data_IF_373210060426
#
_entry.id   IF_373210060426
#
_cell.length_a   1.000
_cell.length_b   1.000
_cell.length_c   1.000
_cell.angle_alpha   90.00
_cell.angle_beta   90.00
_cell.angle_gamma   90.00
#
_symmetry.space_group_name_H-M   'P 1'
#
loop_
_entity.id
_entity.type
_entity.pdbx_description
1 polymer ?
#
# COMPACT_ATOMS: atom_id res chain seq x y z
N UNK A 1 22.88 9.81 1.87
CA UNK A 1 22.24 8.55 1.99
C UNK A 1 22.89 7.37 2.10
N UNK A 2 22.49 6.72 3.23
CA UNK A 2 22.97 5.12 3.55
C UNK A 2 22.42 4.41 3.28
N UNK A 3 22.86 3.52 2.77
CA UNK A 3 22.01 1.97 2.86
C UNK A 3 22.37 0.73 3.93
N UNK A 4 21.71 0.37 4.71
CA UNK A 4 21.78 -0.47 5.83
C UNK A 4 21.41 -2.15 5.10
N UNK A 5 22.30 -2.80 5.47
CA UNK A 5 22.12 -4.30 5.79
C UNK A 5 21.37 -5.29 5.45
N UNK A 6 19.92 -4.59 5.90
CA UNK A 6 18.72 -4.70 5.89
C UNK A 6 17.61 -4.51 4.22
N UNK A 7 18.48 -4.09 3.56
CA UNK A 7 17.89 -3.96 2.29
C UNK A 7 16.96 -2.55 1.82
N UNK A 8 17.12 -1.54 2.80
CA UNK A 8 16.66 -0.22 2.86
C UNK A 8 17.27 0.73 3.19
N UNK A 9 17.48 1.41 3.53
CA UNK A 9 18.22 2.61 3.42
C UNK A 9 17.80 4.30 3.88
N UNK A 10 18.37 4.80 4.73
CA UNK A 10 18.21 6.88 4.82
C UNK A 10 18.63 7.27 3.90
N UNK A 11 18.02 8.17 3.14
CA UNK A 11 17.49 8.87 1.98
C UNK A 11 18.56 10.58 2.77
N UNK A 12 18.59 10.34 3.75
CA UNK A 12 19.31 12.08 4.39
C UNK A 12 20.03 11.24 5.86
N UNK A 13 21.67 11.04 5.52
CA UNK A 13 22.07 10.55 6.69
C UNK A 13 22.42 11.83 7.48
N UNK A 14 22.40 13.08 7.19
CA UNK A 14 22.61 13.86 8.35
C UNK A 14 21.28 14.48 9.34
N UNK A 15 20.63 13.35 9.16
CA UNK A 15 19.36 14.19 10.01
C UNK A 15 19.44 13.49 11.37
N UNK A 16 18.32 14.15 12.10
CA UNK A 16 18.78 14.14 13.75
C UNK A 16 18.26 12.65 14.19
N UNK A 17 19.04 12.22 15.30
CA UNK A 17 18.65 11.07 15.84
C UNK A 17 17.19 10.53 16.21
N UNK A 18 16.51 11.37 16.89
CA UNK A 18 15.33 10.90 17.09
C UNK A 18 14.09 10.71 15.69
N UNK A 19 14.52 11.37 14.31
CA UNK A 19 14.07 11.32 12.87
C UNK A 19 14.41 9.65 12.66
N UNK A 20 15.85 9.63 12.29
CA UNK A 20 16.19 8.17 12.09
C UNK A 20 16.02 7.12 12.91
N UNK A 21 15.10 7.20 14.37
CA UNK A 21 14.81 6.37 15.07
C UNK A 21 13.38 6.33 14.14
N UNK A 22 12.83 7.14 14.22
CA UNK A 22 11.24 7.30 14.20
C UNK A 22 11.01 5.91 12.58
N UNK A 23 12.04 6.53 11.85
CA UNK A 23 12.16 5.65 10.30
C UNK A 23 12.48 4.71 10.86
N UNK A 24 13.58 4.14 11.13
CA UNK A 24 14.12 2.90 11.71
C UNK A 24 12.50 1.82 12.35
N UNK A 25 12.05 2.67 12.99
CA UNK A 25 10.46 1.96 14.15
C UNK A 25 9.76 1.64 12.94
N UNK A 26 9.66 2.52 12.03
CA UNK A 26 8.48 2.51 10.74
C UNK A 26 9.07 1.14 9.73
N UNK A 27 10.30 1.20 9.73
CA UNK A 27 10.63 0.48 8.65
C UNK A 27 10.74 -1.17 9.03
N UNK A 28 11.44 -1.19 10.00
CA UNK A 28 11.00 -2.19 10.93
C UNK A 28 9.64 -3.09 11.14
N UNK A 29 8.46 -2.33 11.18
CA UNK A 29 7.56 -2.70 11.28
C UNK A 29 6.45 -2.77 10.05
N UNK A 30 7.15 -1.95 9.17
CA UNK A 30 6.22 -1.93 8.05
C UNK A 30 7.00 -1.98 6.83
N UNK A 31 8.50 -1.79 6.66
CA UNK A 31 8.86 -1.71 5.17
C UNK A 31 9.97 -2.82 5.14
N UNK A 32 10.19 -3.54 6.03
CA UNK A 32 10.62 -4.66 6.08
C UNK A 32 9.92 -5.73 5.80
N UNK A 33 8.67 -5.69 6.40
CA UNK A 33 8.14 -7.23 6.11
C UNK A 33 7.71 -7.14 4.37
N UNK A 34 7.47 -5.98 4.71
CA UNK A 34 6.42 -5.41 3.14
C UNK A 34 7.62 -6.19 1.69
N UNK A 35 8.76 -5.38 2.05
CA UNK A 35 10.38 -5.91 1.60
C UNK A 35 10.68 -6.91 1.04
N UNK A 36 10.10 -7.75 1.80
CA UNK A 36 10.51 -9.56 1.76
C UNK A 36 9.43 -10.12 0.35
N UNK A 37 8.28 -9.90 -0.02
CA UNK A 37 7.73 -9.75 -0.62
C UNK A 37 7.52 -9.12 -2.63
N UNK A 38 8.95 -8.18 -2.12
CA UNK A 38 9.48 -6.94 -3.19
C UNK A 38 10.78 -7.25 -3.48
N UNK A 39 11.65 -8.65 -3.75
CA UNK A 39 13.00 -8.87 -3.78
C UNK A 39 13.59 -7.78 -4.81
N UNK A 40 13.14 -7.41 -6.10
CA UNK A 40 13.46 -6.29 -7.16
C UNK A 40 14.00 -5.45 -6.22
N UNK A 41 13.44 -4.75 -5.22
CA UNK A 41 13.61 -3.52 -4.36
C UNK A 41 14.58 -3.40 -3.37
N UNK A 42 15.13 -4.90 -3.49
CA UNK A 42 15.74 -4.94 -2.29
C UNK A 42 17.13 -4.58 -2.38
N UNK A 43 17.97 -3.25 -1.49
CA UNK A 43 18.96 -2.04 -1.56
C UNK A 43 18.87 -1.17 -2.61
N UNK A 44 17.26 -0.69 -2.51
CA UNK A 44 17.01 0.17 -3.52
C UNK A 44 16.68 1.05 -3.11
N UNK A 45 15.35 0.86 -1.82
CA UNK A 45 14.67 1.20 -1.32
C UNK A 45 15.15 2.70 0.06
N UNK A 46 15.02 3.67 -0.30
CA UNK A 46 15.32 4.69 0.98
C UNK A 46 14.19 5.51 1.67
N UNK A 47 14.18 5.61 3.32
CA UNK A 47 13.25 6.26 3.14
C UNK A 47 13.56 7.73 3.91
N UNK A 48 12.48 8.42 3.73
CA UNK A 48 12.64 10.09 4.28
C UNK A 48 11.46 10.45 5.09
N UNK A 49 11.45 11.40 6.14
CA UNK A 49 10.68 11.67 6.98
C UNK A 49 10.53 13.07 7.10
N UNK A 50 8.95 12.98 6.66
CA UNK A 50 8.38 14.64 6.54
C UNK A 50 7.22 14.92 7.54
N UNK A 51 6.61 16.30 7.48
CA UNK A 51 5.25 16.27 8.61
C UNK A 51 4.23 15.85 7.90
N UNK A 52 4.34 15.63 6.95
CA UNK A 52 2.82 15.65 5.18
C UNK A 52 2.85 14.49 4.35
N UNK A 53 2.42 13.79 3.49
CA UNK A 53 2.31 12.91 2.70
C UNK A 53 2.97 11.78 3.23
N UNK A 54 2.36 10.59 2.73
CA UNK A 54 2.53 9.30 2.41
C UNK A 54 2.80 9.20 1.21
N UNK A 55 3.80 8.59 0.29
CA UNK A 55 4.03 8.96 -1.11
C UNK A 55 5.20 8.30 -1.71
N UNK A 56 5.30 7.77 -2.85
CA UNK A 56 6.14 6.85 -3.46
C UNK A 56 7.30 7.85 -4.30
N UNK A 57 8.70 8.27 -4.19
CA UNK A 57 9.25 8.91 -5.23
C UNK A 57 10.41 8.43 -6.27
N UNK A 58 11.03 8.89 -7.18
CA UNK A 58 11.90 8.55 -7.67
C UNK A 58 12.85 9.99 -8.21
N UNK A 59 13.79 10.36 -7.27
CA UNK A 59 15.06 11.63 -7.35
C UNK A 59 16.18 11.25 -6.52
N UNK A 60 17.45 11.10 -7.08
CA UNK A 60 17.74 10.13 -8.07
C UNK A 60 17.06 8.76 -7.89
N UNK A 61 16.79 8.45 -6.80
CA UNK A 61 16.94 6.73 -6.25
C UNK A 61 15.25 6.77 -5.55
N UNK A 62 15.01 5.72 -5.82
CA UNK A 62 13.67 5.38 -5.15
C UNK A 62 13.54 5.51 -3.89
N UNK A 63 12.70 6.16 -3.39
CA UNK A 63 11.97 6.74 -1.73
C UNK A 63 11.02 6.32 -1.51
N UNK A 64 10.48 6.35 0.03
CA UNK A 64 9.17 6.85 0.13
C UNK A 64 9.11 7.72 1.25
N UNK A 65 8.33 8.60 1.00
CA UNK A 65 8.30 9.61 1.85
C UNK A 65 7.12 9.17 2.97
N UNK A 66 7.55 9.03 4.44
CA UNK A 66 6.53 8.64 5.69
C UNK A 66 6.36 9.77 6.49
N UNK A 67 4.92 10.53 7.04
CA UNK A 67 4.49 11.30 7.35
C UNK A 67 5.30 10.58 9.26
N UNK A 68 5.83 11.76 10.17
CA UNK A 68 6.12 11.79 11.21
C UNK A 68 5.41 11.39 12.38
N UNK A 69 4.05 11.07 12.16
CA UNK A 69 2.52 10.70 12.89
C UNK A 69 1.93 9.78 12.34
N UNK A 70 2.66 8.48 11.47
CA UNK A 70 2.03 7.51 10.60
C UNK A 70 1.39 6.73 12.00
N UNK A 71 2.53 6.10 12.92
CA UNK A 71 2.42 4.94 13.29
C UNK A 71 1.28 5.76 14.45
N UNK A 72 0.83 6.90 14.81
CA UNK A 72 -0.03 7.16 16.16
C UNK A 72 -1.71 7.61 15.42
N UNK A 73 -1.11 8.28 14.24
CA UNK A 73 -2.54 8.22 13.17
C UNK A 73 -3.17 7.04 12.28
N UNK A 74 -2.57 6.15 12.45
CA UNK A 74 -3.10 5.18 11.24
C UNK A 74 -2.94 3.76 12.13
N UNK A 75 -3.92 2.60 12.13
CA UNK A 75 -3.97 0.99 12.15
C UNK A 75 -2.74 0.62 11.38
N UNK A 76 -2.39 -0.39 12.08
CA UNK A 76 -1.53 -1.45 11.75
C UNK A 76 -1.82 -1.82 10.19
N UNK A 77 -3.19 -2.35 9.55
CA UNK A 77 -3.39 -2.94 8.86
C UNK A 77 -3.42 -1.32 7.28
N UNK A 78 -3.76 -0.46 8.06
CA UNK A 78 -3.40 0.61 7.05
C UNK A 78 -2.14 0.97 7.09
N UNK A 79 -1.36 1.04 7.59
CA UNK A 79 -0.38 1.11 7.14
C UNK A 79 0.63 0.24 6.49
N UNK A 80 0.11 -0.98 6.72
CA UNK A 80 1.00 -2.21 6.07
C UNK A 80 0.39 -2.06 4.70
N UNK A 81 -0.88 -1.87 4.70
CA UNK A 81 -1.56 -1.43 3.03
C UNK A 81 -0.53 -0.44 2.11
N UNK A 82 -0.96 0.67 2.41
CA UNK A 82 0.13 1.47 2.26
C UNK A 82 1.01 1.88 2.29
N UNK A 83 2.07 1.09 2.60
CA UNK A 83 3.70 0.31 2.15
C UNK A 83 3.91 -0.22 1.04
N UNK A 84 3.13 -1.46 1.03
CA UNK A 84 2.85 -2.23 0.64
C UNK A 84 2.26 -1.51 -1.35
N UNK A 85 1.56 -0.45 -1.28
CA UNK A 85 1.42 0.49 -2.30
C UNK A 85 2.03 1.51 -2.83
N UNK A 86 2.97 1.75 -1.87
CA UNK A 86 4.08 2.58 -2.12
C UNK A 86 5.08 1.33 -2.38
N UNK A 87 5.29 0.75 -2.19
CA UNK A 87 6.84 -0.30 -2.74
C UNK A 87 6.03 -0.55 -4.18
N UNK A 88 4.89 -0.92 -4.62
CA UNK A 88 4.54 -0.76 -6.34
C UNK A 88 4.79 0.17 -6.88
N UNK A 89 4.68 0.99 -6.59
CA UNK A 89 5.16 2.59 -7.00
C UNK A 89 6.59 2.69 -7.46
N UNK A 90 7.61 2.52 -6.63
CA UNK A 90 8.85 2.01 -6.47
C UNK A 90 8.99 0.74 -7.86
N UNK A 91 8.42 -0.40 -7.66
CA UNK A 91 8.22 -1.16 -8.53
C UNK A 91 8.10 -0.87 -10.15
N UNK A 92 7.14 0.00 -10.32
CA UNK A 92 6.70 0.63 -11.36
C UNK A 92 8.10 1.68 -12.28
N UNK A 93 8.20 2.74 -11.18
CA UNK A 93 9.67 2.64 -11.41
C UNK A 93 11.41 1.91 -12.21
N UNK A 94 11.06 1.06 -11.18
CA UNK A 94 12.34 -0.28 -11.89
C UNK A 94 11.66 -0.83 -13.32
N UNK A 95 10.80 -0.72 -13.82
CA UNK A 95 10.24 -0.64 -15.31
C UNK A 95 10.05 0.91 -16.30
N UNK A 96 10.52 1.76 -15.55
CA UNK A 96 10.28 2.69 -16.46
C UNK A 96 9.28 3.30 -16.76
N UNK A 97 8.14 3.02 -15.79
CA UNK A 97 6.58 3.31 -16.21
C UNK A 97 6.64 4.42 -15.01
N UNK A 98 5.95 5.65 -15.65
CA UNK A 98 5.41 6.63 -14.80
C UNK A 98 6.73 7.50 -14.01
N UNK A 99 7.93 7.64 -14.21
CA UNK A 99 9.05 8.08 -13.61
C UNK A 99 9.16 9.97 -13.35
N UNK A 100 7.91 10.07 -14.43
CA UNK A 100 7.73 11.50 -14.20
C UNK A 100 6.56 11.92 -13.78
N UNK A 101 5.08 11.50 -14.03
CA UNK A 101 3.88 11.64 -13.51
C UNK A 101 3.01 10.52 -13.09
N UNK A 102 2.85 10.59 -11.77
CA UNK A 102 1.43 9.39 -11.57
C UNK A 102 0.17 9.69 -12.43
N UNK A 103 -0.54 8.51 -12.81
CA UNK A 103 -1.94 8.82 -13.04
C UNK A 103 -2.60 7.97 -12.15
N UNK A 104 -4.03 8.34 -12.42
CA UNK A 104 -4.91 7.22 -12.03
C UNK A 104 -4.86 6.11 -12.51
N UNK A 105 -4.26 5.99 -13.02
CA UNK A 105 -3.99 3.88 -13.92
C UNK A 105 -3.07 3.57 -12.88
N UNK A 106 -2.13 4.40 -12.95
CA UNK A 106 -0.67 3.50 -12.12
C UNK A 106 -0.81 3.59 -10.48
N UNK A 107 -1.94 4.68 -9.94
CA UNK A 107 -1.84 4.31 -8.77
C UNK A 107 -2.91 3.07 -8.68
N UNK A 108 -3.87 2.88 -9.39
CA UNK A 108 -4.89 1.56 -9.14
C UNK A 108 -3.63 0.11 -8.95
N UNK A 109 -3.21 0.49 -10.84
CA UNK A 109 -1.61 -1.00 -10.21
C UNK A 109 -1.28 -1.00 -9.45
N UNK A 110 -0.21 0.02 -9.10
CA UNK A 110 0.11 -0.14 -7.59
C UNK A 110 -0.39 -0.91 -6.29
N UNK A 111 -1.97 -0.72 -6.47
CA UNK A 111 -2.92 -0.96 -5.46
C UNK A 111 -2.82 -2.50 -5.73
N UNK A 112 -3.30 -2.97 -7.06
CA UNK A 112 -3.30 -4.14 -7.62
C UNK A 112 -2.34 -5.37 -7.43
N UNK A 113 -0.82 -4.43 -7.74
CA UNK A 113 0.45 -5.48 -7.43
C UNK A 113 0.37 -5.60 -5.92
N UNK A 114 -0.11 -4.82 -5.13
CA UNK A 114 -0.14 -4.76 -3.50
C UNK A 114 -0.46 -6.17 -3.08
N UNK A 115 -1.67 -6.34 -4.08
CA UNK A 115 -2.52 -7.43 -3.55
C UNK A 115 -2.30 -8.61 -4.00
N UNK A 116 -1.72 -8.73 -5.03
CA UNK A 116 -0.91 -9.44 -5.71
C UNK A 116 0.67 -10.02 -4.90
N UNK A 117 1.44 -9.08 -4.41
CA UNK A 117 2.15 -9.41 -3.22
C UNK A 117 1.58 -9.76 -1.95
N UNK A 118 0.41 -10.21 -1.78
CA UNK A 118 -0.52 -10.76 -0.55
C UNK A 118 -0.50 -9.31 0.67
N UNK A 119 -0.80 -8.93 0.45
CA UNK A 119 -1.02 -7.35 0.75
C UNK A 119 -2.53 -7.03 1.02
N UNK A 120 -3.22 -8.21 0.04
CA UNK A 120 -5.05 -8.10 0.13
C UNK A 120 -6.00 -7.87 1.46
N UNK A 121 -5.06 -8.91 2.38
CA UNK A 121 -5.85 -8.68 3.44
C UNK A 121 -5.78 -7.11 4.37
N UNK A 122 -4.70 -6.76 4.44
CA UNK A 122 -4.39 -5.80 5.20
C UNK A 122 -5.10 -4.54 4.35
N UNK A 123 -5.18 -4.79 2.92
CA UNK A 123 -5.88 -3.34 2.64
C UNK A 123 -7.73 -3.96 3.16
N UNK A 124 -7.99 -4.81 2.81
CA UNK A 124 -9.39 -5.24 3.62
C UNK A 124 -9.59 -4.73 4.90
N UNK A 125 -8.95 -5.24 5.65
CA UNK A 125 -8.84 -5.28 7.23
C UNK A 125 -8.51 -3.37 7.69
N UNK A 126 -7.92 -2.67 6.62
CA UNK A 126 -7.67 -1.40 7.43
C UNK A 126 -9.20 -0.81 7.01
N UNK A 127 -9.95 -1.35 6.15
CA UNK A 127 -11.57 -0.48 6.29
C UNK A 127 -11.82 -0.34 7.93
N UNK A 128 -12.54 -1.74 8.05
CA UNK A 128 -13.04 -1.62 9.37
C UNK A 128 -11.89 -0.83 10.41
N UNK A 129 -11.04 -0.84 10.23
CA UNK A 129 -9.86 -0.52 11.25
C UNK A 129 -9.53 1.61 11.46
N UNK A 130 -10.13 2.06 10.32
CA UNK A 130 -9.93 3.37 9.95
C UNK A 130 -11.39 4.41 9.32
N UNK A 131 -12.55 3.08 9.96
CA UNK A 131 -13.71 3.65 9.89
C UNK A 131 -14.28 4.07 10.74
N UNK A 132 -13.94 5.31 11.24
CA UNK A 132 -15.02 6.81 11.82
C UNK A 132 -16.01 6.77 12.01
N UNK A 133 -16.78 6.40 10.73
CA UNK A 133 -18.34 7.25 10.19
C UNK A 133 -19.31 6.33 11.83
N UNK A 134 -19.98 7.27 11.78
CA UNK A 134 -21.10 6.99 13.20
C UNK A 134 -21.96 6.34 12.30
N UNK A 135 -22.58 6.44 11.29
CA UNK A 135 -23.98 5.65 10.32
C UNK A 135 -22.90 4.81 9.28
N UNK A 136 -22.96 3.76 9.06
CA UNK A 136 -22.69 3.15 7.82
C UNK A 136 -23.28 3.74 6.47
N UNK A 137 -22.25 3.89 5.37
CA UNK A 137 -22.86 4.98 4.46
C UNK A 137 -21.98 4.04 2.74
N UNK A 138 -21.10 3.36 3.28
CA UNK A 138 -20.30 2.47 2.46
C UNK A 138 -19.26 3.64 1.54
N UNK A 139 -18.92 4.48 1.90
CA UNK A 139 -17.87 5.22 1.57
C UNK A 139 -16.65 5.50 2.21
N UNK A 140 -16.59 4.78 2.84
CA UNK A 140 -15.15 4.92 3.55
C UNK A 140 -13.79 4.60 2.49
N UNK A 141 -12.98 5.04 1.99
CA UNK A 141 -12.28 5.21 1.07
C UNK A 141 -10.54 5.12 1.63
N UNK A 142 -10.29 4.09 1.03
CA UNK A 142 -8.70 3.66 1.28
C UNK A 142 -8.09 3.40 -0.41
N UNK A 143 -7.15 4.39 -0.78
CA UNK A 143 -6.82 4.68 -2.04
C UNK A 143 -7.92 5.14 -3.09
N UNK A 144 -8.14 4.33 -4.26
CA UNK A 144 -8.93 5.13 -5.16
C UNK A 144 -10.27 3.81 -4.70
N UNK A 145 -10.26 2.90 -3.90
CA UNK A 145 -11.70 2.57 -3.79
C UNK A 145 -12.28 2.54 -2.37
N UNK A 146 -13.44 2.43 -2.42
CA UNK A 146 -14.43 2.54 -1.34
C UNK A 146 -15.17 1.13 -0.80
N UNK A 147 -15.22 1.17 0.09
CA UNK A 147 -15.46 0.05 1.44
C UNK A 147 -17.13 -1.12 0.67
N UNK A 148 -18.04 0.30 0.12
CA UNK A 148 -19.22 -0.64 -0.91
C UNK A 148 -18.65 -1.45 -1.89
N UNK A 149 -17.21 -1.64 -2.38
CA UNK A 149 -17.09 -2.09 -3.43
C UNK A 149 -16.91 -3.70 -3.24
N UNK A 150 -16.38 -3.87 -1.60
CA UNK A 150 -16.07 -4.81 -0.91
C UNK A 150 -16.78 -5.65 -0.28
N UNK A 151 -17.46 -4.68 0.75
CA UNK A 151 -19.14 -4.85 1.69
C UNK A 151 -20.43 -4.83 0.84
N UNK A 152 -21.03 -5.57 0.98
CA UNK A 152 -22.58 -5.99 0.65
C UNK A 152 -22.95 -4.62 2.24
N UNK A 153 -22.71 -4.85 3.60
CA UNK A 153 -22.83 -4.39 4.51
C UNK A 153 -21.90 -3.19 5.04
N UNK A 154 -21.92 -3.40 6.43
CA UNK A 154 -21.21 -2.18 6.97
C UNK A 154 -19.67 -3.13 7.19
N UNK A 155 -18.46 -2.37 6.45
CA UNK A 155 -17.41 -2.89 6.55
C UNK A 155 -16.88 -3.55 8.18
N UNK A 156 -17.25 -3.12 9.20
CA UNK A 156 -17.23 -2.84 10.61
C UNK A 156 -18.18 -4.16 11.10
N UNK A 157 -19.06 -4.72 10.50
CA UNK A 157 -19.77 -5.97 10.98
C UNK A 157 -19.31 -7.29 10.15
N UNK A 158 -18.04 -7.26 9.64
CA UNK A 158 -17.68 -8.52 8.46
C UNK A 158 -16.89 -9.21 9.94
N UNK A 159 -17.18 -10.97 9.51
CA UNK A 159 -16.56 -11.97 10.72
C UNK A 159 -14.82 -11.77 9.91
N UNK A 160 -14.09 -12.28 10.89
CA UNK A 160 -12.41 -12.52 10.34
C UNK A 160 -12.67 -13.48 9.21
N UNK A 161 -13.18 -14.19 9.45
CA UNK A 161 -13.14 -15.41 8.02
C UNK A 161 -13.72 -14.84 6.87
N UNK A 162 -14.63 -13.86 6.90
CA UNK A 162 -15.24 -13.27 5.92
C UNK A 162 -14.20 -12.16 5.28
N UNK A 163 -13.31 -11.48 6.13
CA UNK A 163 -12.01 -10.46 5.36
C UNK A 163 -11.34 -11.56 4.88
N UNK A 164 -11.01 -12.36 5.30
CA UNK A 164 -9.52 -13.65 5.16
C UNK A 164 -10.56 -14.24 3.55
N UNK A 165 -11.57 -14.54 3.37
CA UNK A 165 -12.28 -15.25 2.28
C UNK A 165 -12.06 -13.58 0.63
N UNK A 166 -12.60 -12.55 1.56
CA UNK A 166 -12.99 -11.40 0.61
C UNK A 166 -10.95 -10.66 -0.11
N UNK A 167 -10.40 -11.21 0.83
CA UNK A 167 -8.73 -10.83 0.43
C UNK A 167 -8.36 -12.03 -0.85
N UNK A 168 -8.29 -13.32 -0.08
CA UNK A 168 -7.95 -14.26 -1.18
C UNK A 168 -8.84 -14.05 -2.81
N UNK A 169 -9.94 -13.85 -2.54
CA UNK A 169 -10.43 -13.22 -3.93
C UNK A 169 -9.97 -12.40 -4.41
N UNK A 170 -9.55 -11.57 -3.93
CA UNK A 170 -8.66 -10.05 -4.60
C UNK A 170 -7.27 -10.25 -4.97
N UNK A 171 -6.76 -11.01 -4.10
CA UNK A 171 -5.38 -11.58 -4.70
C UNK A 171 -5.39 -12.63 -5.74
N UNK A 172 -6.53 -13.26 -6.18
CA UNK A 172 -6.70 -14.42 -7.24
C UNK A 172 -6.90 -13.87 -8.37
N UNK A 173 -8.03 -12.30 -8.41
CA UNK A 173 -7.87 -11.23 -9.43
C UNK A 173 -6.82 -10.59 -10.04
N UNK A 174 -5.75 -10.34 -8.68
CA UNK A 174 -4.77 -9.69 -8.79
C UNK A 174 -3.65 -10.41 -9.29
N UNK A 175 -3.69 -11.52 -9.32
CA UNK A 175 -2.57 -12.57 -10.16
C UNK A 175 -2.74 -12.63 -11.71
N UNK A 176 -4.14 -11.85 -12.34
CA UNK A 176 -4.65 -11.72 -13.50
C UNK A 176 -4.04 -10.66 -13.99
N UNK A 177 -2.89 -9.56 -13.14
CA UNK A 177 -2.59 -8.72 -13.57
C UNK A 177 -1.03 -8.95 -13.89
N UNK A 178 -0.14 -8.04 -14.56
CA UNK A 178 1.01 -7.77 -14.80
C UNK A 178 1.20 -6.34 -14.40
N UNK A 179 2.77 -6.20 -14.04
CA UNK A 179 3.33 -4.75 -13.83
C UNK A 179 3.34 -3.84 -14.70
N UNK A 180 3.04 -4.38 -16.25
CA UNK A 180 3.46 -4.60 -17.82
C UNK A 180 1.69 -3.76 -17.95
N UNK A 181 0.81 -4.54 -17.62
CA UNK A 181 -0.85 -4.66 -17.92
C UNK A 181 -1.15 -3.10 -17.89
N UNK A 182 -1.88 -2.74 -18.97
CA UNK A 182 -3.30 -1.16 -19.08
C UNK A 182 -4.25 -1.82 -17.98
N UNK A 183 -4.12 -2.03 -16.30
CA UNK A 183 -5.18 -2.21 -16.06
C UNK A 183 -6.43 -0.96 -16.61
N UNK A 184 -7.96 -1.61 -16.77
CA UNK A 184 -8.81 -1.09 -16.94
C UNK A 184 -9.61 -1.13 -15.88
N UNK A 185 -9.81 0.02 -15.10
CA UNK A 185 -10.37 0.31 -13.72
C UNK A 185 -11.73 -0.29 -13.84
N UNK A 186 -13.15 0.06 -15.05
CA UNK A 186 -13.89 0.06 -15.21
C UNK A 186 -14.13 -1.46 -14.63
N UNK A 187 -13.66 -2.33 -15.42
CA UNK A 187 -13.37 -3.89 -15.73
C UNK A 187 -12.85 -4.43 -14.51
N UNK A 188 -11.84 -4.11 -13.73
CA UNK A 188 -11.71 -4.16 -12.41
C UNK A 188 -12.32 -4.41 -11.32
N UNK A 189 -13.16 -2.89 -11.03
CA UNK A 189 -14.18 -2.78 -10.19
C UNK A 189 -15.46 -4.10 -10.27
N UNK A 190 -15.92 -3.92 -11.55
CA UNK A 190 -16.69 -4.77 -12.19
C UNK A 190 -16.46 -6.43 -11.57
N UNK A 191 -15.51 -6.90 -11.85
CA UNK A 191 -14.62 -8.22 -11.54
C UNK A 191 -14.63 -8.52 -10.31
N UNK A 192 -14.12 -7.22 -9.39
CA UNK A 192 -13.95 -6.93 -7.63
C UNK A 192 -15.71 -7.45 -7.50
N UNK A 193 -16.39 -6.51 -7.92
CA UNK A 193 -18.30 -6.26 -7.62
C UNK A 193 -18.66 -7.85 -7.69
N UNK A 194 -18.52 -8.65 -8.95
CA UNK A 194 -18.82 -10.05 -9.28
C UNK A 194 -18.49 -11.25 -8.21
N UNK A 195 -17.28 -10.40 -8.10
CA UNK A 195 -16.24 -11.71 -7.00
C UNK A 195 -16.76 -11.60 -5.43
N UNK A 196 -17.40 -10.64 -5.11
CA UNK A 196 -17.92 -9.72 -3.58
C UNK A 196 -18.99 -10.67 -2.97
N UNK A 197 -19.72 -10.62 -4.44
CA UNK A 197 -21.40 -11.37 -4.15
C UNK A 197 -21.91 -12.37 -4.52
N UNK A 198 -20.50 -13.30 -4.77
CA UNK A 198 -20.56 -14.91 -4.83
C UNK A 198 -19.92 -15.38 -3.81
#
# INVERSE_FOLDING_TARGET
>A
MVMLDRGWGYLCDKSKPERKEALYQYAVNYVEPVLENYPELKGKVYLALRKHGFFAEYDPVNHIIVPENASSRYGKHLLMSITAHEMGHLLQYEFDIEKDKQSLWTEMQATVISWERGFAKDFILSFPENCSRSTCCGEEKHGYFHCNLFFEGCCRNCSVRDMDRRAEKLEAIAREYKITDVLNVTELKEKIKKAMCG
#
